data_IF_844374076051
#
_entry.id   IF_844374076051
#
_cell.length_a   1.000
_cell.length_b   1.000
_cell.length_c   1.000
_cell.angle_alpha   90.00
_cell.angle_beta   90.00
_cell.angle_gamma   90.00
#
_symmetry.space_group_name_H-M   'P 1'
#
loop_
_entity.id
_entity.type
_entity.pdbx_description
1 polymer ?
#
# COMPACT_ATOMS: atom_id res chain seq x y z
N UNK A 1 -27.89 1.79 -16.80
CA UNK A 1 -28.84 2.15 -15.12
C UNK A 1 -27.64 3.03 -14.63
N UNK A 2 -28.26 4.48 -13.91
CA UNK A 2 -28.11 5.60 -13.55
C UNK A 2 -28.19 5.03 -11.49
N UNK A 3 -26.78 4.83 -11.04
CA UNK A 3 -26.69 4.70 -9.94
C UNK A 3 -26.97 5.94 -9.27
N UNK A 4 -28.02 6.23 -8.54
CA UNK A 4 -28.04 8.02 -8.02
C UNK A 4 -27.68 7.63 -6.63
N UNK A 5 -26.76 8.10 -5.89
CA UNK A 5 -26.28 8.26 -4.87
C UNK A 5 -26.91 8.98 -3.75
N UNK A 6 -27.92 8.27 -2.87
CA UNK A 6 -28.06 9.51 -2.00
C UNK A 6 -27.25 9.55 -0.96
N UNK A 7 -26.83 11.04 -0.04
CA UNK A 7 -25.20 10.88 0.43
C UNK A 7 -25.49 10.35 1.63
N UNK A 8 -25.91 10.13 1.99
CA UNK A 8 -26.36 9.00 3.64
C UNK A 8 -26.05 7.42 3.22
N UNK A 9 -26.44 7.06 2.44
CA UNK A 9 -26.17 5.80 2.09
C UNK A 9 -25.52 5.13 0.72
N UNK A 10 -24.07 5.10 0.60
CA UNK A 10 -23.37 4.67 -0.29
C UNK A 10 -23.17 3.10 -0.18
N UNK A 11 -24.88 2.58 -1.10
CA UNK A 11 -24.78 1.31 -1.16
C UNK A 11 -24.09 1.39 -2.36
N UNK A 12 -23.30 0.01 -2.77
CA UNK A 12 -22.61 -0.30 -3.90
C UNK A 12 -23.02 -1.71 -3.73
N UNK A 13 -24.46 -2.22 -4.36
CA UNK A 13 -25.20 -3.47 -3.53
C UNK A 13 -24.50 -4.22 -4.81
N UNK A 14 -23.97 -4.09 -5.92
CA UNK A 14 -23.92 -4.80 -7.45
C UNK A 14 -22.57 -4.79 -7.89
N UNK A 15 -21.40 -4.38 -6.90
CA UNK A 15 -20.12 -4.32 -8.04
C UNK A 15 -19.88 -5.77 -7.80
N UNK A 16 -20.05 -6.76 -6.85
CA UNK A 16 -19.73 -8.07 -6.00
C UNK A 16 -20.81 -8.93 -7.60
N UNK A 17 -21.70 -8.80 -7.53
CA UNK A 17 -23.06 -8.99 -8.36
C UNK A 17 -22.58 -8.98 -9.99
N UNK A 18 -22.24 -7.86 -10.00
CA UNK A 18 -21.88 -7.12 -11.52
C UNK A 18 -20.71 -8.15 -12.55
N UNK A 19 -19.32 -8.47 -11.38
CA UNK A 19 -18.38 -8.97 -11.76
C UNK A 19 -18.17 -9.92 -11.84
N UNK A 20 -18.45 -10.63 -10.62
CA UNK A 20 -18.04 -11.89 -10.39
C UNK A 20 -16.28 -11.67 -10.81
N UNK A 21 -15.91 -11.28 -10.11
CA UNK A 21 -14.28 -10.16 -10.00
C UNK A 21 -13.98 -11.58 -8.48
N UNK A 22 -12.49 -12.10 -9.03
CA UNK A 22 -11.50 -12.50 -7.83
C UNK A 22 -11.21 -11.33 -7.17
N UNK A 23 -11.14 -10.84 -5.49
CA UNK A 23 -10.76 -9.99 -5.04
C UNK A 23 -9.17 -9.21 -6.08
N UNK A 24 -8.71 -9.53 -6.86
CA UNK A 24 -7.48 -9.09 -7.05
C UNK A 24 -7.45 -8.83 -8.42
N UNK A 25 -8.78 -8.83 -9.57
CA UNK A 25 -8.74 -8.27 -10.95
C UNK A 25 -9.30 -7.06 -11.22
N UNK A 26 -8.36 -6.30 -11.39
CA UNK A 26 -8.83 -4.73 -12.17
C UNK A 26 -9.29 -4.89 -13.84
N UNK A 27 -10.78 -5.03 -13.89
CA UNK A 27 -10.84 -5.07 -14.78
C UNK A 27 -11.17 -4.08 -15.23
N UNK A 28 -11.12 -3.39 -16.21
CA UNK A 28 -11.57 -1.91 -17.23
C UNK A 28 -13.01 -1.84 -16.42
N UNK A 29 -13.88 -2.67 -16.70
CA UNK A 29 -15.75 -2.30 -16.29
C UNK A 29 -15.39 -1.87 -15.20
N UNK A 30 -14.51 -2.56 -13.86
CA UNK A 30 -14.42 -2.74 -12.60
C UNK A 30 -14.15 -1.07 -11.59
N UNK A 31 -13.20 -0.96 -13.12
CA UNK A 31 -12.75 0.97 -12.47
C UNK A 31 -13.42 1.97 -13.13
N UNK A 32 -14.17 1.30 -13.97
CA UNK A 32 -14.95 2.51 -14.23
C UNK A 32 -16.27 2.60 -13.29
N UNK A 33 -16.84 1.46 -12.77
CA UNK A 33 -17.95 1.71 -12.13
C UNK A 33 -17.30 2.28 -10.55
N UNK A 34 -16.24 2.34 -10.05
CA UNK A 34 -15.38 2.80 -8.95
C UNK A 34 -15.19 4.34 -9.43
N UNK A 35 -14.94 4.92 -10.46
CA UNK A 35 -14.81 6.08 -10.89
C UNK A 35 -16.53 6.49 -11.04
N UNK A 36 -17.29 6.16 -10.99
CA UNK A 36 -18.65 6.18 -11.00
C UNK A 36 -19.26 6.32 -9.66
N UNK A 37 -18.60 5.56 -8.96
CA UNK A 37 -18.74 5.77 -7.49
C UNK A 37 -18.58 6.82 -6.53
N UNK A 38 -17.25 7.44 -7.00
CA UNK A 38 -16.51 8.18 -6.66
C UNK A 38 -16.78 9.40 -7.13
N UNK A 39 -17.82 9.44 -8.25
CA UNK A 39 -18.61 10.78 -9.30
C UNK A 39 -17.22 11.19 -9.29
N UNK A 40 -15.99 10.68 -10.07
CA UNK A 40 -15.00 11.27 -10.83
C UNK A 40 -15.76 11.96 -12.58
N UNK A 41 -14.73 12.93 -12.65
CA UNK A 41 -15.07 13.62 -13.92
C UNK A 41 -13.95 13.68 -14.92
N UNK A 42 -14.35 12.93 -16.00
CA UNK A 42 -12.99 12.85 -17.10
C UNK A 42 -12.50 14.26 -17.08
N UNK A 43 -10.73 14.03 -16.80
CA UNK A 43 -10.04 15.74 -17.02
C UNK A 43 -8.90 15.26 -17.56
N UNK A 44 -8.10 15.92 -18.28
CA UNK A 44 -6.83 15.98 -18.55
C UNK A 44 -5.72 17.05 -17.63
N UNK A 45 -4.63 16.03 -17.25
CA UNK A 45 -3.44 16.92 -16.54
C UNK A 45 -2.04 16.40 -17.57
N UNK A 46 -1.39 17.43 -17.50
CA UNK A 46 -0.34 17.35 -18.09
C UNK A 46 1.35 17.55 -17.26
N UNK A 47 0.99 17.26 -15.96
CA UNK A 47 1.88 17.46 -14.79
C UNK A 47 2.33 16.24 -13.98
N UNK A 48 2.07 14.71 -14.77
CA UNK A 48 2.20 13.37 -14.64
C UNK A 48 3.67 13.47 -13.37
N UNK A 49 4.55 14.04 -14.18
CA UNK A 49 5.98 13.77 -12.78
C UNK A 49 6.40 14.82 -11.96
N UNK A 50 5.21 16.01 -11.92
CA UNK A 50 5.32 17.05 -10.85
C UNK A 50 4.93 16.60 -9.19
N UNK A 51 5.67 15.69 -8.47
CA UNK A 51 5.48 15.38 -7.47
C UNK A 51 5.89 15.75 -6.78
N UNK A 52 5.14 15.70 -5.25
CA UNK A 52 5.55 16.31 -4.13
C UNK A 52 5.43 15.71 -2.76
N UNK A 53 7.37 15.51 -2.86
CA UNK A 53 7.62 14.82 -1.46
C UNK A 53 7.43 15.73 -0.40
N UNK A 54 6.75 14.36 0.87
CA UNK A 54 6.27 15.24 2.32
C UNK A 54 7.56 15.31 2.99
N UNK A 55 7.41 16.83 3.32
CA UNK A 55 8.44 17.30 4.46
C UNK A 55 8.20 16.49 5.90
N UNK A 56 7.26 15.58 6.06
CA UNK A 56 7.66 14.54 7.41
C UNK A 56 8.28 13.29 6.84
N UNK A 57 8.68 13.01 5.82
CA UNK A 57 9.62 11.69 5.10
C UNK A 57 11.13 12.13 5.83
N UNK A 58 12.00 11.38 6.85
CA UNK A 58 13.42 12.01 7.33
C UNK A 58 14.35 11.06 6.98
N UNK A 59 14.96 11.07 5.69
CA UNK A 59 15.76 10.18 4.80
C UNK A 59 17.20 10.69 5.43
N UNK A 60 18.19 10.05 6.22
CA UNK A 60 19.36 10.81 6.06
C UNK A 60 20.70 9.53 5.77
N UNK A 61 20.59 8.27 5.57
CA UNK A 61 21.23 7.47 5.33
C UNK A 61 21.44 7.17 3.24
N UNK A 62 19.84 7.41 3.17
CA UNK A 62 20.18 6.89 1.31
C UNK A 62 19.37 8.37 0.84
N UNK A 63 20.24 9.11 1.26
CA UNK A 63 19.27 10.96 0.47
C UNK A 63 19.57 10.79 -1.07
N UNK A 64 20.63 9.97 -1.64
CA UNK A 64 20.55 9.29 -3.19
C UNK A 64 19.09 9.21 -3.73
N UNK A 65 18.33 8.55 -2.89
CA UNK A 65 16.78 8.32 -3.03
C UNK A 65 16.08 9.36 -3.36
N UNK A 66 16.23 10.66 -2.30
CA UNK A 66 15.63 11.54 -3.14
C UNK A 66 15.50 12.20 -4.20
N UNK A 67 17.36 12.74 -4.17
CA UNK A 67 17.38 13.09 -5.38
C UNK A 67 17.46 12.13 -6.63
N UNK A 68 17.24 10.89 -6.49
CA UNK A 68 16.47 10.13 -7.76
C UNK A 68 15.22 10.50 -8.18
N UNK A 69 14.27 10.64 -7.04
CA UNK A 69 12.72 10.86 -7.43
C UNK A 69 12.42 12.59 -7.89
N UNK A 70 13.68 12.77 -7.29
CA UNK A 70 13.48 14.74 -7.89
C UNK A 70 14.13 14.93 -9.29
N UNK A 71 15.11 13.57 -10.32
CA UNK A 71 15.65 13.87 -11.05
C UNK A 71 14.67 13.24 -11.69
N UNK A 72 14.03 14.63 -13.12
CA UNK A 72 13.64 14.13 -14.52
C UNK A 72 14.00 13.07 -15.82
N UNK A 73 15.13 12.91 -15.28
CA UNK A 73 15.66 11.32 -16.39
C UNK A 73 15.73 10.03 -15.11
N UNK A 74 14.66 10.39 -14.17
CA UNK A 74 14.45 8.94 -13.47
C UNK A 74 12.77 8.74 -13.61
N UNK A 75 12.15 10.02 -14.39
CA UNK A 75 11.05 9.39 -14.44
C UNK A 75 10.33 8.02 -15.61
N UNK A 76 9.57 7.77 -15.10
CA UNK A 76 8.91 6.49 -15.15
C UNK A 76 9.06 5.09 -14.64
N UNK A 77 8.67 4.02 -15.29
CA UNK A 77 8.81 2.63 -14.76
C UNK A 77 10.32 2.03 -15.16
N UNK A 78 10.91 2.70 -15.81
CA UNK A 78 12.23 2.04 -16.77
C UNK A 78 13.58 1.75 -15.83
N UNK A 79 13.54 3.12 -15.35
CA UNK A 79 14.42 4.18 -14.27
C UNK A 79 14.22 3.05 -12.97
N UNK A 80 15.47 2.55 -12.35
CA UNK A 80 15.09 2.18 -10.59
C UNK A 80 16.28 2.81 -10.07
N UNK A 81 16.14 3.03 -8.60
CA UNK A 81 17.27 2.74 -7.93
C UNK A 81 17.66 1.60 -6.87
N UNK A 82 18.88 1.57 -6.53
CA UNK A 82 19.39 0.29 -5.44
C UNK A 82 20.01 0.91 -4.51
N UNK A 83 18.75 0.01 -3.07
CA UNK A 83 20.48 0.30 -2.21
C UNK A 83 20.24 -1.10 -1.67
N UNK A 84 21.04 -1.08 -0.64
CA UNK A 84 21.39 -2.27 -0.40
C UNK A 84 20.51 -3.11 0.37
N UNK A 85 19.35 -2.85 0.75
CA UNK A 85 18.32 -3.25 1.61
C UNK A 85 16.70 -3.33 0.37
N UNK A 86 16.94 -2.68 -0.52
CA UNK A 86 15.38 -2.52 -1.50
C UNK A 86 15.80 -1.63 -2.68
N UNK A 87 15.40 -2.02 -3.46
CA UNK A 87 15.00 -1.67 -4.89
C UNK A 87 13.71 -0.76 -5.25
N UNK A 88 13.75 0.50 -5.75
CA UNK A 88 12.40 1.41 -6.06
C UNK A 88 12.58 1.96 -7.75
N UNK A 89 11.45 2.29 -7.33
CA UNK A 89 11.20 3.03 -8.95
C UNK A 89 9.46 3.64 -8.68
N UNK A 90 9.28 4.50 -9.38
CA UNK A 90 7.53 5.28 -9.82
C UNK A 90 6.99 4.29 -9.76
N UNK A 91 6.86 2.76 -9.86
CA UNK A 91 5.98 1.83 -9.82
C UNK A 91 6.02 0.89 -8.62
N UNK A 92 6.89 0.28 -8.00
CA UNK A 92 7.46 -0.66 -6.96
C UNK A 92 8.39 -0.44 -6.13
N UNK A 93 7.92 -1.09 -5.08
CA UNK A 93 9.26 -1.18 -3.18
C UNK A 93 9.16 -2.47 -3.06
N UNK A 94 10.35 -2.98 -3.28
CA UNK A 94 10.81 -4.51 -3.38
C UNK A 94 12.25 -4.37 -2.27
N UNK A 95 12.32 -5.52 -1.20
CA UNK A 95 13.57 -5.96 -1.00
C UNK A 95 14.32 -6.87 -1.82
N UNK A 96 15.83 -6.26 -1.72
CA UNK A 96 16.87 -7.54 -2.29
C UNK A 96 17.66 -8.22 -1.15
N UNK A 97 17.53 -7.89 0.25
CA UNK A 97 17.67 -8.75 1.40
C UNK A 97 17.67 -10.41 1.34
N UNK A 98 18.82 -10.88 1.22
CA UNK A 98 18.92 -12.51 0.14
C UNK A 98 18.12 -13.59 1.39
N UNK A 99 17.80 -14.73 0.91
CA UNK A 99 16.59 -15.40 1.79
C UNK A 99 17.35 -16.19 2.63
N UNK A 100 16.85 -15.12 4.13
CA UNK A 100 17.28 -16.01 5.25
C UNK A 100 16.12 -16.46 5.91
N UNK A 101 16.23 -17.77 6.15
CA UNK A 101 15.13 -18.32 6.83
C UNK A 101 14.86 -17.79 8.44
N UNK A 102 14.05 -17.73 9.07
CA UNK A 102 13.94 -17.42 10.63
C UNK A 102 13.46 -18.45 11.52
N UNK A 103 13.70 -19.06 12.34
CA UNK A 103 12.92 -19.61 13.03
C UNK A 103 13.00 -19.05 14.56
N UNK A 104 11.71 -19.11 15.53
CA UNK A 104 11.70 -18.44 16.46
C UNK A 104 12.64 -19.27 17.81
N UNK A 105 13.29 -18.34 18.56
CA UNK A 105 14.33 -18.53 19.71
C UNK A 105 13.51 -17.79 20.58
N UNK A 106 13.88 -18.58 21.90
CA UNK A 106 14.02 -18.03 23.50
C UNK A 106 14.51 -16.49 23.48
N UNK A 107 14.98 -15.49 22.34
CA UNK A 107 15.72 -14.68 22.62
C UNK A 107 15.43 -13.69 21.90
N UNK A 108 15.06 -14.04 20.49
CA UNK A 108 14.80 -12.96 19.44
C UNK A 108 13.05 -13.05 19.11
N UNK A 109 12.69 -12.48 18.87
CA UNK A 109 11.22 -11.85 17.97
C UNK A 109 11.44 -11.87 16.77
N UNK A 110 10.48 -12.19 15.89
CA UNK A 110 10.42 -12.17 14.52
C UNK A 110 8.97 -11.36 14.50
N UNK A 111 9.01 -10.18 13.91
CA UNK A 111 7.91 -8.97 13.52
C UNK A 111 7.21 -8.39 12.12
N UNK A 112 6.24 -8.72 12.11
CA UNK A 112 6.35 -8.26 10.92
C UNK A 112 5.34 -6.30 11.09
N UNK A 113 5.71 -5.64 10.61
CA UNK A 113 5.54 -4.56 10.49
C UNK A 113 4.48 -3.92 8.99
N UNK A 114 3.22 -3.73 9.08
CA UNK A 114 2.52 -3.17 7.89
C UNK A 114 2.20 -1.98 8.17
N UNK A 115 2.09 -1.08 7.59
CA UNK A 115 1.68 -0.03 7.01
C UNK A 115 0.23 -0.15 6.94
N UNK A 116 -0.78 0.26 8.17
CA UNK A 116 -1.93 0.41 7.16
C UNK A 116 -2.95 1.36 6.78
N UNK A 117 -2.99 -0.37 5.62
CA UNK A 117 -3.71 0.61 4.47
C UNK A 117 -2.81 1.66 3.47
N UNK A 118 -1.83 1.64 3.59
CA UNK A 118 -0.33 2.64 3.42
C UNK A 118 -1.39 3.58 1.78
N UNK A 119 -1.63 3.11 1.19
CA UNK A 119 -2.18 3.93 -0.20
C UNK A 119 -3.33 4.46 0.26
N UNK A 120 -4.59 3.96 0.37
CA UNK A 120 -5.62 4.55 0.94
C UNK A 120 -5.75 6.18 2.21
N UNK A 121 -4.73 5.48 3.19
CA UNK A 121 -3.88 6.51 3.98
C UNK A 121 -3.22 7.48 3.14
N UNK A 122 -2.18 7.63 2.32
CA UNK A 122 -1.86 8.59 1.31
C UNK A 122 -3.04 9.56 0.69
N UNK A 123 -3.93 9.14 0.43
CA UNK A 123 -5.09 9.49 -0.55
C UNK A 123 -6.21 10.21 0.34
N UNK A 124 -6.22 9.66 1.47
CA UNK A 124 -7.04 10.63 2.86
C UNK A 124 -6.12 11.42 3.27
N UNK A 125 -5.27 11.07 4.17
CA UNK A 125 -4.14 12.10 4.82
C UNK A 125 -3.23 13.29 4.37
N UNK A 126 -2.67 12.88 2.93
CA UNK A 126 -1.93 14.02 2.20
C UNK A 126 -2.88 14.18 0.66
N UNK A 127 -3.89 14.01 0.51
CA UNK A 127 -5.33 14.41 -0.22
C UNK A 127 -4.01 14.27 -1.37
N UNK A 128 -3.73 12.72 -2.10
CA UNK A 128 -3.31 12.75 -3.22
C UNK A 128 -4.16 11.49 -3.60
N UNK A 129 -5.88 11.40 -3.19
CA UNK A 129 -6.75 11.44 -4.40
C UNK A 129 -6.86 12.04 -5.82
N UNK A 130 -7.51 11.30 -6.89
CA UNK A 130 -7.35 11.90 -7.79
C UNK A 130 -7.96 13.45 -7.86
N UNK A 131 -7.16 14.33 -8.33
CA UNK A 131 -8.12 15.70 -8.59
C UNK A 131 -9.73 16.03 -9.45
N UNK A 132 -9.73 14.94 -10.07
CA UNK A 132 -11.25 14.54 -10.60
C UNK A 132 -12.20 14.00 -9.99
N UNK A 133 -11.58 13.64 -8.97
CA UNK A 133 -13.43 13.39 -8.10
C UNK A 133 -13.46 15.03 -7.08
N UNK A 134 -14.74 15.09 -7.33
CA UNK A 134 -15.39 16.54 -6.82
C UNK A 134 -15.41 16.52 -5.38
N UNK A 135 -15.82 15.54 -4.86
CA UNK A 135 -15.90 15.59 -3.30
C UNK A 135 -15.31 14.21 -2.46
N UNK A 136 -14.27 14.59 -2.34
CA UNK A 136 -13.07 13.42 -1.95
C UNK A 136 -13.64 12.46 -0.28
N UNK A 137 -14.29 13.79 -0.01
CA UNK A 137 -15.11 13.14 1.52
C UNK A 137 -15.96 11.74 1.44
N UNK A 138 -16.36 11.29 -0.18
CA UNK A 138 -16.89 10.13 -0.36
C UNK A 138 -15.89 8.95 -0.29
N UNK A 139 -14.65 9.30 -0.91
CA UNK A 139 -13.75 7.88 -0.77
C UNK A 139 -13.45 7.49 0.87
N UNK A 140 -12.95 8.96 1.72
CA UNK A 140 -13.04 8.53 2.69
C UNK A 140 -14.02 7.50 3.94
N UNK A 141 -15.55 8.22 3.64
CA UNK A 141 -16.57 6.81 4.44
C UNK A 141 -16.50 6.09 3.78
N UNK A 142 -16.38 5.81 2.58
CA UNK A 142 -16.18 4.45 2.00
C UNK A 142 -14.87 3.59 2.90
N UNK A 143 -13.76 4.19 3.14
CA UNK A 143 -12.93 3.59 3.83
C UNK A 143 -12.93 3.51 5.11
N UNK A 144 -13.89 4.29 5.66
CA UNK A 144 -14.14 4.33 7.21
C UNK A 144 -15.34 3.12 7.31
N UNK A 145 -16.14 2.87 6.19
CA UNK A 145 -16.83 1.74 6.27
C UNK A 145 -16.02 0.17 5.92
N UNK A 146 -15.05 0.21 5.16
CA UNK A 146 -14.52 -0.56 4.94
C UNK A 146 -13.38 -1.18 6.42
N UNK A 147 -12.82 -0.26 6.86
CA UNK A 147 -12.63 -0.40 8.42
C UNK A 147 -13.27 -1.22 9.53
N UNK A 148 -14.52 -0.90 9.59
CA UNK A 148 -14.83 -1.17 10.28
C UNK A 148 -15.71 -2.38 10.15
N UNK A 149 -16.17 -2.69 8.96
CA UNK A 149 -16.13 -4.12 8.53
C UNK A 149 -15.28 -5.09 8.67
N UNK A 150 -13.73 -4.83 8.25
CA UNK A 150 -12.84 -5.75 8.83
C UNK A 150 -12.43 -5.69 10.52
N UNK A 151 -12.54 -4.86 10.91
CA UNK A 151 -12.36 -4.92 12.35
C UNK A 151 -13.69 -5.36 13.51
N UNK A 152 -14.39 -5.21 12.86
CA UNK A 152 -15.63 -5.80 13.88
C UNK A 152 -16.82 -6.91 13.30
N UNK A 153 -16.43 -7.42 12.07
CA UNK A 153 -16.92 -8.32 10.44
C UNK A 153 -19.04 -7.55 10.34
N UNK A 154 -18.82 -8.63 9.46
CA UNK A 154 -20.32 -8.31 9.13
C UNK A 154 -21.09 -9.25 8.13
N UNK A 155 -22.15 -9.59 8.49
CA UNK A 155 -23.05 -10.37 8.11
C UNK A 155 -23.76 -10.08 6.54
N UNK A 156 -23.59 -8.78 6.18
CA UNK A 156 -23.73 -8.18 4.76
C UNK A 156 -21.93 -8.47 4.07
N UNK A 157 -21.11 -9.47 3.41
CA UNK A 157 -19.95 -9.71 3.06
C UNK A 157 -19.91 -8.91 1.59
N UNK A 158 -21.39 -8.90 1.41
CA UNK A 158 -21.30 -8.47 -0.19
C UNK A 158 -20.77 -6.73 -0.07
N UNK A 159 -21.58 -6.26 0.99
CA UNK A 159 -21.32 -4.59 1.15
C UNK A 159 -19.63 -4.75 1.52
N UNK A 160 -19.53 -5.32 2.50
CA UNK A 160 -18.01 -5.59 2.63
C UNK A 160 -16.86 -5.34 1.74
N UNK A 161 -17.52 -6.67 0.91
CA UNK A 161 -16.50 -7.08 -0.15
C UNK A 161 -16.31 -5.71 -1.37
N UNK A 162 -17.30 -4.61 -1.67
CA UNK A 162 -18.07 -3.82 -1.91
C UNK A 162 -16.99 -2.41 -2.21
N UNK A 163 -17.00 -2.41 -0.74
CA UNK A 163 -16.12 -1.28 -0.03
C UNK A 163 -14.97 -1.92 -0.05
N UNK A 164 -13.93 -2.67 -0.30
CA UNK A 164 -12.82 -3.38 -0.27
C UNK A 164 -11.95 -3.29 -1.58
N UNK A 165 -13.24 -3.66 -2.61
CA UNK A 165 -13.03 -3.11 -4.13
C UNK A 165 -12.65 -2.11 -4.17
N UNK A 166 -13.60 -1.23 -3.81
CA UNK A 166 -13.55 0.58 -4.19
C UNK A 166 -12.28 1.22 -3.19
N UNK A 167 -12.05 0.93 -2.09
CA UNK A 167 -10.65 1.08 -1.97
C UNK A 167 -9.27 0.93 -2.35
N UNK A 168 -9.04 -0.77 -2.36
CA UNK A 168 -8.02 -0.85 -3.34
C UNK A 168 -8.03 -0.86 -4.72
N UNK A 169 -9.20 -0.65 -5.46
CA UNK A 169 -9.14 -0.61 -6.36
C UNK A 169 -8.72 1.09 -7.57
N UNK A 170 -9.28 2.00 -6.45
CA UNK A 170 -8.99 3.57 -6.48
C UNK A 170 -7.51 3.87 -6.99
N UNK A 171 -6.61 3.54 -6.53
CA UNK A 171 -5.06 3.78 -6.95
C UNK A 171 -5.11 3.13 -8.72
N UNK A 172 -5.66 1.85 -8.52
CA UNK A 172 -5.40 1.03 -10.19
C UNK A 172 -6.22 1.83 -10.59
N UNK A 173 -7.36 2.64 -10.53
CA UNK A 173 -8.35 3.13 -11.48
C UNK A 173 -7.71 4.65 -12.03
N UNK A 174 -6.50 5.20 -10.81
CA UNK A 174 -5.79 6.18 -11.30
C UNK A 174 -4.64 6.37 -11.76
N UNK A 175 -3.86 5.26 -12.05
CA UNK A 175 -2.71 4.92 -12.39
C UNK A 175 -2.67 3.61 -13.97
N UNK A 176 -3.78 3.14 -14.10
CA UNK A 176 -3.70 2.01 -15.50
C UNK A 176 -3.91 2.17 -16.55
N UNK A 177 -4.78 3.46 -16.04
CA UNK A 177 -6.02 3.64 -17.82
C UNK A 177 -6.16 5.44 -17.86
N UNK A 178 -5.58 5.82 -19.18
CA UNK A 178 -5.48 6.91 -19.17
C UNK A 178 -7.28 7.38 -19.61
N UNK A 179 -7.86 6.66 -20.16
CA UNK A 179 -9.46 6.75 -20.38
C UNK A 179 -10.26 6.57 -19.70
N UNK A 180 -9.56 6.14 -18.12
CA UNK A 180 -10.60 6.15 -16.67
C UNK A 180 -10.86 7.40 -16.02
N UNK A 181 -11.96 8.05 -16.04
CA UNK A 181 -12.73 9.66 -15.55
C UNK A 181 -11.43 9.84 -13.89
N UNK A 182 -11.20 8.76 -13.63
CA UNK A 182 -9.92 8.83 -12.10
C UNK A 182 -8.44 8.68 -12.07
N UNK A 183 -8.46 8.36 -13.90
CA UNK A 183 -6.90 8.75 -14.33
C UNK A 183 -6.28 10.09 -13.71
N UNK A 184 -5.02 10.06 -13.39
CA UNK A 184 -4.21 11.44 -12.71
C UNK A 184 -2.87 10.71 -12.17
N UNK A 185 -1.87 11.08 -13.21
CA UNK A 185 -0.94 10.32 -13.39
C UNK A 185 0.25 10.60 -12.28
N UNK A 186 -0.16 12.32 -11.90
CA UNK A 186 1.14 12.94 -10.51
C UNK A 186 0.10 12.15 -9.47
N UNK A 187 -0.77 12.30 -9.00
CA UNK A 187 -1.23 11.94 -7.56
C UNK A 187 -0.80 10.51 -7.89
N UNK A 188 -0.86 9.72 -8.51
CA UNK A 188 -0.56 8.21 -8.56
C UNK A 188 0.95 7.67 -8.18
N UNK A 189 1.84 8.80 -8.52
CA UNK A 189 2.59 9.01 -8.74
C UNK A 189 3.63 9.93 -7.04
N UNK A 190 2.93 10.53 -6.85
CA UNK A 190 2.95 10.82 -5.38
C UNK A 190 2.58 9.91 -4.29
N UNK A 191 1.60 8.99 -4.93
CA UNK A 191 1.26 8.15 -3.97
C UNK A 191 2.55 6.89 -3.85
N UNK A 192 2.95 6.23 -4.88
CA UNK A 192 3.70 5.63 -5.40
C UNK A 192 5.31 6.09 -4.35
N UNK A 193 5.84 7.14 -4.86
CA UNK A 193 6.89 7.84 -4.63
C UNK A 193 6.86 7.96 -3.05
N UNK A 194 5.79 8.58 -2.32
CA UNK A 194 5.78 9.12 -1.32
C UNK A 194 5.63 7.83 -0.29
N UNK A 195 5.08 6.70 -0.46
CA UNK A 195 5.03 5.45 0.13
C UNK A 195 6.24 4.44 0.45
N UNK A 196 7.12 4.54 -0.88
CA UNK A 196 8.35 3.68 -1.17
C UNK A 196 9.43 4.58 0.52
N UNK A 197 9.45 6.50 -0.03
CA UNK A 197 10.17 7.01 1.01
C UNK A 197 9.82 6.96 2.49
N UNK A 198 8.76 6.29 2.67
CA UNK A 198 7.87 6.10 3.87
C UNK A 198 8.33 5.17 4.57
N UNK A 199 8.40 4.01 4.00
CA UNK A 199 9.32 2.70 4.33
C UNK A 199 10.62 2.66 4.16
N UNK A 200 11.30 3.48 3.31
CA UNK A 200 12.72 3.72 3.68
C UNK A 200 12.63 4.51 4.92
N UNK A 201 12.41 5.73 5.09
CA UNK A 201 12.29 6.05 6.41
C UNK A 201 12.21 5.63 7.76
N UNK A 202 10.67 4.47 8.06
CA UNK A 202 10.96 3.60 8.82
C UNK A 202 12.20 2.16 8.62
N UNK A 203 12.49 1.94 7.91
CA UNK A 203 13.40 1.11 7.46
C UNK A 203 15.06 1.39 8.09
N UNK A 204 15.14 3.15 8.23
CA UNK A 204 16.34 3.58 8.46
C UNK A 204 15.94 3.96 10.18
N UNK A 205 14.80 4.17 10.63
CA UNK A 205 14.89 4.38 12.15
C UNK A 205 15.03 3.03 12.62
N UNK A 206 14.68 1.88 11.75
CA UNK A 206 14.36 0.38 12.54
C UNK A 206 15.96 -0.47 12.82
N UNK A 207 17.10 0.36 11.91
CA UNK A 207 18.07 0.05 11.66
C UNK A 207 18.81 -0.85 12.72
N UNK A 208 18.84 0.22 14.24
CA UNK A 208 19.36 -0.38 15.42
C UNK A 208 18.82 -1.25 16.54
N UNK A 209 17.56 -1.51 15.86
CA UNK A 209 16.58 -1.96 16.61
C UNK A 209 16.49 -3.80 16.55
N UNK A 210 16.96 -4.01 15.39
CA UNK A 210 16.41 -5.47 14.79
C UNK A 210 16.98 -5.59 12.97
N UNK A 211 17.50 -7.06 13.11
CA UNK A 211 17.87 -7.54 11.61
C UNK A 211 16.77 -7.21 10.41
N UNK A 212 16.54 -6.57 9.31
CA UNK A 212 15.78 -6.28 8.62
C UNK A 212 15.68 -7.96 7.34
N UNK A 213 14.65 -8.69 7.47
CA UNK A 213 14.32 -9.87 6.46
C UNK A 213 13.78 -9.82 5.46
N UNK A 214 12.52 -8.66 5.39
CA UNK A 214 11.81 -8.77 4.31
C UNK A 214 11.52 -7.55 3.86
N UNK A 215 10.86 -6.78 2.83
CA UNK A 215 10.46 -5.94 2.35
C UNK A 215 9.78 -6.19 1.42
N UNK A 216 8.39 -5.44 1.68
CA UNK A 216 7.32 -6.03 0.52
C UNK A 216 6.72 -4.44 0.44
N UNK A 217 6.41 -3.48 -0.73
CA UNK A 217 5.47 -2.17 -0.75
C UNK A 217 5.14 -1.51 0.86
N UNK A 218 4.31 -2.06 1.78
CA UNK A 218 3.51 -1.63 2.86
C UNK A 218 4.22 -2.44 3.55
N UNK A 219 5.08 -3.99 3.76
CA UNK A 219 5.32 -4.53 4.68
C UNK A 219 6.88 -4.63 4.86
N UNK A 220 6.99 -4.80 6.08
CA UNK A 220 8.28 -5.40 6.58
C UNK A 220 8.90 -6.61 7.48
N UNK A 221 9.59 -7.48 7.71
CA UNK A 221 9.44 -8.23 7.96
C UNK A 221 11.05 -8.07 8.97
N UNK A 222 11.09 -8.45 10.38
CA UNK A 222 12.12 -7.90 11.40
C UNK A 222 12.31 -9.26 12.41
N UNK A 223 13.71 -9.23 12.38
CA UNK A 223 13.91 -10.09 13.47
C UNK A 223 14.52 -9.41 14.89
N UNK A 224 13.51 -9.08 15.68
CA UNK A 224 13.86 -7.82 16.83
C UNK A 224 14.33 -8.54 18.04
N UNK A 225 16.00 -7.75 18.47
CA UNK A 225 16.54 -7.49 19.71
C UNK A 225 15.78 -7.44 21.13
N UNK A 226 15.20 -6.13 20.83
CA UNK A 226 14.69 -5.14 21.67
C UNK A 226 13.54 -5.06 21.46
N UNK A 227 12.60 -5.90 21.89
CA UNK A 227 11.04 -5.39 21.29
C UNK A 227 10.20 -4.15 21.96
N UNK A 228 11.06 -3.36 23.21
CA UNK A 228 10.40 -2.26 23.42
C UNK A 228 11.09 -1.22 22.98
N UNK A 229 11.94 -1.15 23.04
CA UNK A 229 12.94 -0.42 21.48
C UNK A 229 12.34 -0.32 20.42
N UNK A 230 12.18 -1.20 19.64
CA UNK A 230 11.60 -1.68 18.48
C UNK A 230 9.96 -0.84 18.53
N UNK A 231 9.29 -0.95 19.29
CA UNK A 231 7.95 -0.59 19.31
C UNK A 231 8.02 0.68 19.74
N UNK A 232 8.64 1.69 20.29
CA UNK A 232 9.09 2.80 20.87
C UNK A 232 9.06 3.47 19.53
N UNK A 233 10.53 3.17 18.57
CA UNK A 233 10.60 3.66 17.40
C UNK A 233 9.43 3.56 16.32
N UNK A 234 9.02 2.49 16.34
CA UNK A 234 7.62 2.94 15.44
C UNK A 234 6.69 3.32 15.34
N UNK A 235 6.40 3.67 17.09
CA UNK A 235 5.30 4.75 17.56
C UNK A 235 5.50 6.12 17.33
N UNK A 236 6.57 6.07 17.61
CA UNK A 236 7.61 7.52 17.31
C UNK A 236 7.17 8.07 15.97
N UNK A 237 7.33 7.21 14.81
CA UNK A 237 7.94 7.07 13.32
C UNK A 237 6.17 7.29 13.43
N UNK A 238 4.79 6.36 13.91
CA UNK A 238 3.53 6.50 13.67
C UNK A 238 3.32 8.13 13.92
N UNK A 239 3.58 8.84 15.22
CA UNK A 239 3.14 10.35 15.51
C UNK A 239 3.88 10.85 14.77
N UNK A 240 4.97 10.87 14.01
CA UNK A 240 4.89 11.77 12.87
C UNK A 240 4.63 11.75 11.82
N UNK A 241 4.47 10.83 11.53
CA UNK A 241 4.08 10.13 9.72
C UNK A 241 2.71 10.33 9.45
N UNK A 242 1.72 10.37 10.87
CA UNK A 242 0.27 9.93 11.32
C UNK A 242 -0.23 8.93 10.29
N UNK A 243 0.67 8.11 9.95
CA UNK A 243 0.50 6.65 9.34
C UNK A 243 0.39 5.28 10.86
N UNK A 244 -0.87 4.79 10.83
CA UNK A 244 -0.71 3.43 11.73
C UNK A 244 -0.47 2.52 10.84
N UNK A 245 0.47 2.34 12.12
CA UNK A 245 1.17 0.51 12.26
C UNK A 245 0.89 -0.62 12.80
N UNK A 246 0.46 -1.70 12.21
CA UNK A 246 0.21 -2.66 12.86
C UNK A 246 1.45 -3.75 12.95
N UNK A 247 1.76 -3.88 14.11
CA UNK A 247 2.90 -4.96 14.46
C UNK A 247 2.29 -6.52 14.82
N UNK A 248 2.73 -7.17 14.59
CA UNK A 248 2.50 -8.71 14.49
C UNK A 248 3.73 -9.50 14.59
N UNK A 249 3.51 -10.52 15.62
CA UNK A 249 4.55 -11.23 16.07
C UNK A 249 4.49 -12.53 15.73
N UNK A 250 5.24 -13.23 14.76
CA UNK A 250 5.34 -14.37 14.06
C UNK A 250 6.08 -15.32 14.41
N UNK A 251 6.09 -16.74 14.58
CA UNK A 251 6.98 -17.81 14.88
C UNK A 251 8.03 -18.41 13.96
N UNK A 252 7.27 -17.92 13.06
CA UNK A 252 8.30 -18.63 11.56
C UNK A 252 8.11 -18.12 10.51
N UNK A 253 9.42 -17.80 9.65
CA UNK A 253 9.51 -16.72 8.63
C UNK A 253 10.53 -17.53 7.49
N UNK A 254 10.21 -18.19 6.09
CA UNK A 254 10.77 -19.25 4.94
C UNK A 254 10.76 -18.16 4.15
N UNK A 255 11.87 -17.75 3.42
CA UNK A 255 11.65 -16.89 2.04
C UNK A 255 12.62 -17.66 1.22
N UNK A 256 11.81 -18.04 0.03
CA UNK A 256 12.53 -18.62 -1.14
C UNK A 256 12.89 -17.55 -2.11
N UNK A 257 12.32 -16.66 -2.78
CA UNK A 257 12.02 -15.27 -3.48
C UNK A 257 11.06 -14.27 -2.91
N UNK A 258 11.74 -13.43 -3.48
CA UNK A 258 10.84 -11.85 -3.43
C UNK A 258 9.44 -12.04 -2.55
N UNK A 259 8.68 -12.89 -3.84
CA UNK A 259 7.18 -13.01 -3.68
C UNK A 259 6.65 -14.85 -3.24
N UNK A 260 7.87 -15.78 -2.89
CA UNK A 260 7.75 -17.17 -2.81
C UNK A 260 8.19 -16.99 -1.10
N UNK A 261 7.18 -16.87 -0.31
CA UNK A 261 7.47 -16.55 1.14
C UNK A 261 6.43 -17.06 1.84
N UNK A 262 6.82 -18.26 3.55
CA UNK A 262 5.62 -18.48 4.46
C UNK A 262 6.00 -17.72 5.72
N UNK A 263 4.76 -17.54 6.47
CA UNK A 263 5.56 -16.97 7.95
C UNK A 263 3.76 -17.60 9.02
N UNK A 264 4.41 -18.41 10.10
CA UNK A 264 3.39 -18.65 11.22
C UNK A 264 3.05 -17.78 12.00
N UNK A 265 1.97 -17.47 12.09
CA UNK A 265 1.59 -16.28 13.10
C UNK A 265 1.40 -16.94 14.90
N UNK A 266 1.60 -16.24 15.20
CA UNK A 266 1.20 -16.68 17.22
C UNK A 266 0.36 -17.48 17.32
N UNK A 267 -0.88 -17.48 16.83
CA UNK A 267 -2.29 -18.59 16.77
C UNK A 267 -1.91 -19.70 15.76
N UNK A 268 -0.71 -20.05 15.19
CA UNK A 268 -0.50 -21.05 14.35
C UNK A 268 -0.85 -21.28 13.12
N UNK A 269 -1.12 -20.34 12.57
CA UNK A 269 -2.00 -19.63 11.22
C UNK A 269 -0.93 -19.48 10.18
N UNK A 270 -0.59 -20.60 9.28
CA UNK A 270 0.32 -20.23 8.12
C UNK A 270 -0.07 -19.76 6.86
N UNK A 271 0.15 -18.68 6.98
CA UNK A 271 0.23 -17.81 5.35
C UNK A 271 1.36 -18.23 4.83
N UNK A 272 1.11 -18.40 3.57
CA UNK A 272 1.76 -18.74 2.50
C UNK A 272 1.63 -17.69 1.03
N UNK A 273 2.35 -17.14 0.62
CA UNK A 273 2.24 -16.40 -0.76
C UNK A 273 3.27 -16.82 -1.38
N UNK A 274 2.65 -17.19 -2.64
CA UNK A 274 3.36 -18.08 -3.69
C UNK A 274 2.96 -17.10 -5.30
N UNK A 275 3.48 -16.18 -5.61
CA UNK A 275 3.41 -16.15 -7.25
C UNK A 275 4.10 -16.69 -7.75
N UNK A 276 3.18 -17.99 -8.46
CA UNK A 276 3.55 -18.21 -9.75
C UNK A 276 3.63 -17.18 -10.85
N UNK A 277 4.83 -17.02 -11.45
CA UNK A 277 4.77 -16.42 -12.52
C UNK A 277 4.12 -16.84 -14.22
N UNK A 278 3.34 -16.46 -14.16
CA UNK A 278 2.61 -16.91 -15.66
C UNK A 278 3.76 -16.37 -16.47
N UNK A 279 4.47 -18.05 -16.35
CA UNK A 279 4.92 -17.79 -18.16
C UNK A 279 4.06 -17.53 -18.93
N UNK A 280 3.48 -16.56 -19.10
CA UNK A 280 3.30 -15.76 -20.56
C UNK A 280 4.53 -15.55 -21.34
N UNK A 281 4.54 -16.05 -22.56
CA UNK A 281 6.20 -16.22 -23.94
C UNK A 281 4.90 -15.13 -24.62
#
# INVERSE_FOLDING_TARGET
MKVVMNRNDIYVPDLVKTFNLPETSLSKHCLEVIADVLGAKKMTFDDDYDITILDNIVIEKYGEVLDFFNDEHSHGLKSSIETPLMKMNYGWLYGINGAKPYEQNEKDKCVIVEVEHLYASLMIKYEFLSRSVPNPEIFEEIYKKKKNFDKNGTKDEKNAMSHRVVVNGTYGAMSLNKDNPLYDARQSNNITVNAQLFMLDLIEKLENSGELLHVNTDRLIYKVNDYSVFKNVCGEWSERTKLNLNLDEISNFKQKGLFDYEFTKSDGTIIKKNRQRSNNS
#
